data_IF_445190738689
#
_entry.id   IF_445190738689
#
_cell.length_a   1.000
_cell.length_b   1.000
_cell.length_c   1.000
_cell.angle_alpha   90.00
_cell.angle_beta   90.00
_cell.angle_gamma   90.00
#
_symmetry.space_group_name_H-M   'P 1'
#
loop_
_entity.id
_entity.type
_entity.pdbx_description
1 polymer ?
#
# COMPACT_ATOMS: atom_id res chain seq x y z
N UNK A 1 15.11 -11.65 5.47
CA UNK A 1 14.00 -12.21 5.41
C UNK A 1 13.22 -12.26 6.57
N UNK A 2 13.78 -12.67 7.48
CA UNK A 2 13.19 -12.79 8.88
C UNK A 2 12.46 -11.34 9.03
N UNK A 3 13.29 -10.52 9.27
CA UNK A 3 12.18 -8.89 9.57
C UNK A 3 11.46 -8.90 8.88
N UNK A 4 11.53 -8.51 7.45
CA UNK A 4 10.10 -8.24 6.73
C UNK A 4 9.03 -9.08 7.09
N UNK A 5 9.44 -10.65 7.10
CA UNK A 5 8.29 -11.53 7.53
C UNK A 5 7.79 -10.95 9.06
N UNK A 6 8.77 -11.06 9.87
CA UNK A 6 8.47 -10.18 11.07
C UNK A 6 7.36 -8.85 11.16
N UNK A 7 7.49 -7.82 10.12
CA UNK A 7 6.45 -6.54 10.18
C UNK A 7 5.62 -6.80 9.52
N UNK A 8 5.02 -7.73 8.23
CA UNK A 8 4.27 -8.33 7.41
C UNK A 8 2.96 -8.72 8.80
N UNK A 9 3.35 -9.69 9.55
CA UNK A 9 2.95 -10.44 10.25
C UNK A 9 2.60 -9.78 11.41
N UNK A 10 3.66 -8.58 12.16
CA UNK A 10 2.97 -7.77 12.85
C UNK A 10 1.96 -6.64 12.70
N UNK A 11 1.71 -6.32 11.17
CA UNK A 11 1.00 -5.32 10.56
C UNK A 11 -0.37 -6.32 10.73
N UNK A 12 -0.26 -7.26 10.27
CA UNK A 12 -1.64 -8.36 10.03
C UNK A 12 -1.92 -8.48 11.33
N UNK A 13 -1.41 -9.02 12.23
CA UNK A 13 -1.58 -8.98 13.71
C UNK A 13 -2.01 -8.09 14.36
N UNK A 14 -1.70 -6.87 14.09
CA UNK A 14 -2.46 -5.40 14.80
C UNK A 14 -3.85 -5.21 14.40
N UNK A 15 -3.73 -5.43 12.78
CA UNK A 15 -5.20 -4.75 12.46
C UNK A 15 -6.31 -6.33 12.38
N UNK A 16 -5.54 -7.28 12.59
CA UNK A 16 -6.69 -8.26 13.41
C UNK A 16 -7.33 -8.05 13.94
N UNK A 17 -6.31 -7.87 15.52
CA UNK A 17 -6.92 -7.52 16.81
C UNK A 17 -7.83 -6.20 16.67
N UNK A 18 -7.60 -5.44 15.93
CA UNK A 18 -8.32 -4.01 16.25
C UNK A 18 -9.52 -4.89 15.42
N UNK A 19 -9.79 -5.91 14.59
CA UNK A 19 -11.29 -5.44 13.90
C UNK A 19 -12.26 -6.66 14.74
N UNK A 20 -11.06 -7.45 15.51
CA UNK A 20 -11.36 -8.46 16.42
C UNK A 20 -11.91 -7.85 17.62
N UNK A 21 -11.62 -6.41 18.02
CA UNK A 21 -12.19 -6.11 19.19
C UNK A 21 -13.93 -5.41 18.98
N UNK A 22 -14.29 -5.45 17.32
CA UNK A 22 -15.40 -4.82 17.05
C UNK A 22 -16.34 -5.79 16.59
N UNK A 23 -15.65 -7.24 16.34
CA UNK A 23 -17.02 -8.26 15.82
C UNK A 23 -16.74 -9.88 16.79
N UNK A 24 -17.69 -10.10 17.07
CA UNK A 24 -18.21 -11.17 18.35
C UNK A 24 -17.39 -12.27 18.24
N UNK A 25 -17.80 -13.12 16.79
CA UNK A 25 -17.72 -13.65 16.76
C UNK A 25 -16.33 -14.21 15.17
N UNK A 26 -15.90 -14.57 15.26
CA UNK A 26 -14.41 -14.60 14.20
C UNK A 26 -14.14 -16.24 13.77
N UNK A 27 -15.06 -17.00 12.87
CA UNK A 27 -14.23 -18.53 12.88
C UNK A 27 -13.06 -18.13 12.65
N UNK A 28 -12.03 -19.51 12.98
CA UNK A 28 -10.26 -19.64 12.86
C UNK A 28 -10.13 -19.49 11.24
N UNK A 29 -10.98 -20.46 10.68
CA UNK A 29 -10.46 -20.15 8.92
C UNK A 29 -10.56 -19.28 8.29
N UNK A 30 -11.33 -17.70 8.90
CA UNK A 30 -11.20 -16.51 8.36
C UNK A 30 -10.40 -15.71 8.50
N UNK A 31 -9.56 -15.95 10.09
CA UNK A 31 -8.44 -15.54 10.49
C UNK A 31 -7.72 -15.85 9.94
N UNK A 32 -7.25 -17.15 9.38
CA UNK A 32 -6.06 -17.90 9.22
C UNK A 32 -6.22 -17.13 7.40
N UNK A 33 -7.22 -17.15 6.29
CA UNK A 33 -7.34 -16.65 5.54
C UNK A 33 -7.14 -14.77 5.54
N UNK A 34 -7.50 -13.88 6.15
CA UNK A 34 -7.09 -12.71 6.71
C UNK A 34 -5.49 -12.47 6.35
N UNK A 35 -4.97 -13.48 7.70
CA UNK A 35 -3.65 -12.93 7.49
C UNK A 35 -2.76 -13.61 6.66
N UNK A 36 -3.20 -14.59 6.00
CA UNK A 36 -2.73 -15.63 4.32
C UNK A 36 -2.94 -14.37 2.89
N UNK A 37 -4.29 -14.73 2.53
CA UNK A 37 -4.60 -13.79 1.48
C UNK A 37 -4.15 -12.38 0.67
N UNK A 38 -4.65 -11.58 1.12
CA UNK A 38 -4.41 -10.08 0.25
C UNK A 38 -3.38 -9.36 1.39
N UNK A 39 -2.27 -8.52 0.91
CA UNK A 39 -1.59 -7.55 2.21
C UNK A 39 -2.75 -6.54 2.71
N UNK A 40 -3.28 -6.09 1.27
CA UNK A 40 -3.94 -5.14 1.72
C UNK A 40 -5.29 -5.08 1.70
N UNK A 41 -6.06 -6.15 2.69
CA UNK A 41 -7.05 -6.47 2.63
C UNK A 41 -7.75 -5.49 4.27
N UNK A 42 -8.96 -4.75 4.02
CA UNK A 42 -9.16 -4.39 5.26
C UNK A 42 -10.51 -5.53 5.91
N UNK A 43 -9.49 -5.63 7.43
CA UNK A 43 -9.99 -6.66 8.53
C UNK A 43 -11.12 -6.13 8.46
N UNK A 44 -11.82 -4.80 8.92
CA UNK A 44 -13.00 -4.95 9.14
C UNK A 44 -14.63 -5.51 8.51
N UNK A 45 -14.14 -4.95 7.07
CA UNK A 45 -15.36 -5.38 5.57
C UNK A 45 -14.75 -6.52 5.46
N UNK A 46 -13.58 -7.46 5.54
CA UNK A 46 -13.62 -8.82 5.05
C UNK A 46 -14.05 -9.50 6.15
N UNK A 47 -13.89 -9.30 7.43
CA UNK A 47 -14.73 -10.23 8.26
C UNK A 47 -15.92 -10.18 8.62
N UNK A 48 -16.57 -8.54 8.46
CA UNK A 48 -18.21 -8.33 8.54
C UNK A 48 -19.17 -8.83 7.38
N UNK A 49 -18.79 -8.94 6.25
CA UNK A 49 -19.38 -9.49 5.45
C UNK A 49 -19.84 -10.70 5.14
N UNK A 50 -19.26 -11.27 5.40
CA UNK A 50 -19.20 -13.10 5.41
C UNK A 50 -19.64 -13.52 6.42
N UNK A 51 -19.93 -12.79 7.66
CA UNK A 51 -20.66 -13.14 8.93
C UNK A 51 -22.54 -12.57 8.67
N UNK A 52 -22.24 -11.83 8.08
CA UNK A 52 -23.68 -11.38 7.35
C UNK A 52 -24.33 -12.44 6.64
N UNK A 53 -23.28 -12.60 5.30
CA UNK A 53 -24.06 -13.99 4.51
C UNK A 53 -23.80 -15.05 4.97
N UNK A 54 -23.61 -15.92 5.85
CA UNK A 54 -24.14 -17.16 6.72
C UNK A 54 -24.87 -16.42 7.46
N UNK A 55 -25.44 -15.41 8.27
CA UNK A 55 -26.71 -15.42 8.97
C UNK A 55 -27.72 -15.15 8.06
N UNK A 56 -28.12 -14.53 7.09
CA UNK A 56 -28.65 -14.50 5.82
C UNK A 56 -28.53 -15.69 4.79
N UNK A 57 -28.28 -16.91 4.95
CA UNK A 57 -28.17 -18.19 4.32
C UNK A 57 -29.64 -19.01 5.31
N UNK A 58 -29.33 -18.86 6.49
CA UNK A 58 -30.71 -19.33 7.54
C UNK A 58 -31.77 -18.59 7.53
N UNK A 59 -31.74 -17.26 7.22
CA UNK A 59 -33.22 -16.53 7.73
C UNK A 59 -33.58 -16.51 6.26
N UNK A 60 -33.00 -16.29 4.98
CA UNK A 60 -33.23 -15.30 3.87
C UNK A 60 -33.89 -16.23 2.97
N UNK A 61 -33.75 -17.63 3.20
CA UNK A 61 -34.53 -19.44 2.59
C UNK A 61 -36.24 -19.17 2.92
N UNK A 62 -36.67 -18.14 4.07
CA UNK A 62 -37.86 -18.27 4.48
C UNK A 62 -38.42 -16.86 3.81
N UNK A 63 -37.71 -15.89 3.77
CA UNK A 63 -38.26 -14.47 4.03
C UNK A 63 -38.07 -14.08 1.97
N UNK A 64 -37.66 -14.86 1.21
CA UNK A 64 -36.86 -14.33 -0.20
C UNK A 64 -38.43 -14.79 -0.39
N UNK A 65 -38.51 -16.11 -0.63
CA UNK A 65 -40.19 -16.68 -0.86
C UNK A 65 -41.36 -15.96 -0.80
N UNK A 66 -41.75 -14.66 0.48
CA UNK A 66 -42.16 -13.82 0.61
C UNK A 66 -42.17 -12.68 0.26
N UNK A 67 -41.10 -12.05 -0.13
CA UNK A 67 -40.72 -11.32 -1.01
C UNK A 67 -40.76 -10.59 -2.24
N UNK A 68 -40.51 -11.60 -2.67
CA UNK A 68 -40.59 -12.35 -4.46
C UNK A 68 -41.97 -11.55 -4.98
N UNK A 69 -43.04 -12.38 -4.36
CA UNK A 69 -44.25 -12.11 -4.63
C UNK A 69 -44.89 -10.86 -4.30
N UNK A 70 -44.01 -9.80 -3.68
CA UNK A 70 -44.51 -8.66 -2.83
C UNK A 70 -43.61 -7.50 -3.91
N UNK A 71 -42.84 -8.11 -4.51
CA UNK A 71 -41.36 -6.70 -4.94
C UNK A 71 -41.67 -6.91 -6.47
N UNK A 72 -42.70 -6.32 -7.35
CA UNK A 72 -42.44 -6.05 -7.92
C UNK A 72 -41.11 -5.21 -8.67
N UNK A 73 -40.35 -6.10 -9.58
CA UNK A 73 -39.23 -5.52 -10.60
C UNK A 73 -38.70 -3.74 -10.27
N UNK A 74 -37.80 -3.68 -9.44
CA UNK A 74 -37.14 -2.44 -9.62
C UNK A 74 -35.47 -3.17 -9.16
N UNK A 75 -35.22 -2.75 -10.25
CA UNK A 75 -33.41 -3.87 -10.49
C UNK A 75 -32.34 -2.90 -9.51
N UNK A 76 -31.95 -3.53 -8.05
CA UNK A 76 -30.98 -3.32 -7.31
C UNK A 76 -29.70 -3.15 -8.10
N UNK A 77 -29.27 -1.68 -8.32
CA UNK A 77 -28.09 -1.08 -8.66
C UNK A 77 -27.30 -1.33 -7.49
N UNK A 78 -26.69 -2.78 -7.02
CA UNK A 78 -25.23 -3.06 -7.01
C UNK A 78 -24.27 -2.23 -7.62
N UNK A 79 -23.57 -1.31 -7.60
CA UNK A 79 -23.12 -0.61 -8.19
C UNK A 79 -21.17 -0.89 -8.22
N UNK A 80 -21.53 -1.86 -9.59
CA UNK A 80 -20.37 -2.92 -10.10
C UNK A 80 -19.24 -2.02 -9.67
N UNK A 81 -18.23 -2.58 -8.52
CA UNK A 81 -17.11 -1.52 -8.47
C UNK A 81 -16.72 -1.57 -10.36
N UNK A 82 -15.80 -0.09 -10.40
CA UNK A 82 -15.11 0.17 -11.48
C UNK A 82 -13.82 -1.07 -11.97
N UNK A 83 -14.18 -1.80 -13.27
CA UNK A 83 -12.80 -2.40 -13.82
C UNK A 83 -11.37 -1.83 -13.80
N UNK A 84 -10.71 -2.32 -13.26
CA UNK A 84 -9.38 -2.12 -12.91
C UNK A 84 -8.76 -2.50 -14.07
N UNK A 85 -7.89 -1.65 -14.72
CA UNK A 85 -7.33 -1.93 -16.42
C UNK A 85 -6.30 -2.70 -16.24
N UNK A 86 -7.02 -4.08 -16.50
CA UNK A 86 -5.42 -5.51 -16.90
C UNK A 86 -5.04 -4.71 -17.63
N UNK A 87 -4.88 -4.62 -19.01
CA UNK A 87 -3.76 -4.34 -20.19
C UNK A 87 -3.08 -3.51 -19.80
N UNK A 88 -3.39 -2.42 -18.52
CA UNK A 88 -2.11 -1.16 -18.01
C UNK A 88 -1.34 -1.65 -16.99
N UNK A 89 -2.17 -3.00 -16.47
CA UNK A 89 -1.21 -3.81 -15.33
C UNK A 89 -0.03 -4.39 -15.79
N UNK A 90 -0.35 -5.47 -16.99
CA UNK A 90 0.20 -6.54 -17.83
C UNK A 90 1.44 -5.20 -18.51
N UNK A 91 1.09 -4.29 -19.13
CA UNK A 91 2.25 -3.12 -19.41
C UNK A 91 3.01 -2.86 -18.76
N UNK A 92 2.63 -2.66 -17.64
CA UNK A 92 3.37 -2.11 -16.57
C UNK A 92 4.35 -3.31 -16.09
N UNK A 93 4.08 -4.47 -16.25
CA UNK A 93 4.66 -5.57 -15.77
C UNK A 93 5.57 -6.03 -17.01
N UNK A 94 5.40 -6.16 -17.74
CA UNK A 94 6.41 -6.37 -19.24
C UNK A 94 7.50 -5.55 -18.83
N UNK A 95 7.33 -3.98 -18.88
CA UNK A 95 8.34 -2.58 -19.32
C UNK A 95 9.12 -2.71 -17.93
N UNK A 96 8.00 -3.28 -16.19
CA UNK A 96 9.23 -3.47 -15.71
C UNK A 96 10.12 -4.43 -15.54
N UNK A 97 9.61 -6.14 -16.33
CA UNK A 97 10.46 -6.89 -16.67
C UNK A 97 11.42 -6.81 -17.40
N UNK A 98 11.31 -5.70 -18.55
CA UNK A 98 12.70 -5.58 -19.36
C UNK A 98 13.35 -4.66 -18.91
N UNK A 99 13.05 -3.86 -17.59
CA UNK A 99 13.75 -3.22 -17.50
C UNK A 99 14.52 -3.34 -16.61
N UNK A 100 14.32 -4.52 -15.60
CA UNK A 100 14.79 -5.23 -14.59
C UNK A 100 15.79 -6.27 -14.91
N UNK A 101 15.32 -6.97 -15.71
CA UNK A 101 16.02 -8.27 -16.66
C UNK A 101 16.69 -7.80 -18.05
N UNK A 102 16.51 -7.12 -18.53
CA UNK A 102 16.97 -6.58 -19.61
C UNK A 102 17.92 -5.14 -19.59
N UNK A 103 17.58 -4.62 -19.57
CA UNK A 103 18.27 -2.94 -19.09
C UNK A 103 19.10 -2.63 -18.21
N UNK A 104 18.82 -3.30 -16.91
CA UNK A 104 19.88 -3.11 -15.88
C UNK A 104 21.64 -3.64 -15.85
N UNK A 105 21.07 -5.26 -16.84
CA UNK A 105 22.46 -5.72 -16.98
C UNK A 105 23.31 -5.03 -18.00
N UNK A 106 23.16 -4.32 -19.02
CA UNK A 106 23.64 -3.43 -19.76
C UNK A 106 24.30 -2.49 -19.58
N UNK A 107 23.83 -2.00 -17.82
CA UNK A 107 24.67 -0.41 -17.06
C UNK A 107 25.81 -0.91 -16.76
N UNK A 108 26.87 -0.20 -17.13
CA UNK A 108 28.24 -0.31 -15.98
C UNK A 108 28.19 0.36 -15.07
N UNK A 109 27.42 1.20 -14.90
CA UNK A 109 27.46 2.22 -13.60
C UNK A 109 26.59 1.17 -12.70
N UNK A 110 26.94 0.86 -11.47
CA UNK A 110 26.53 0.32 -10.74
C UNK A 110 25.03 0.90 -10.18
N UNK A 111 24.94 1.95 -9.68
CA UNK A 111 24.19 2.60 -8.97
C UNK A 111 22.66 2.99 -9.95
N UNK A 112 23.04 3.52 -11.21
CA UNK A 112 22.49 3.60 -12.36
C UNK A 112 21.35 2.32 -12.74
N UNK A 113 22.19 0.86 -12.81
CA UNK A 113 22.14 -0.43 -12.84
C UNK A 113 21.09 -0.57 -11.82
N UNK A 114 20.87 -0.35 -10.82
CA UNK A 114 20.61 -0.89 -9.57
C UNK A 114 19.38 0.04 -9.20
N UNK A 115 18.94 1.67 -9.59
CA UNK A 115 18.03 2.59 -10.13
C UNK A 115 16.69 1.73 -11.01
N UNK A 116 17.49 1.91 -11.97
CA UNK A 116 16.36 0.84 -13.48
C UNK A 116 16.43 -0.48 -12.56
N UNK A 117 17.37 -1.31 -11.70
CA UNK A 117 16.34 -2.51 -11.01
C UNK A 117 15.09 -2.05 -10.21
N UNK A 118 15.46 -0.98 -9.09
CA UNK A 118 14.46 -1.22 -8.16
C UNK A 118 12.97 -0.26 -9.13
N UNK A 119 13.33 0.41 -9.90
CA UNK A 119 12.15 0.92 -10.77
C UNK A 119 11.45 -0.13 -11.85
N UNK A 120 11.88 -1.08 -11.83
CA UNK A 120 11.60 -2.32 -12.61
C UNK A 120 10.74 -3.32 -11.55
N UNK A 121 11.40 -3.66 -10.34
CA UNK A 121 10.67 -4.26 -9.48
C UNK A 121 9.32 -3.37 -8.99
N UNK A 122 9.59 -1.85 -8.73
CA UNK A 122 8.01 -1.52 -7.99
C UNK A 122 7.15 -1.62 -9.60
N UNK A 123 7.40 -1.12 -11.04
CA UNK A 123 6.48 -1.66 -11.33
C UNK A 123 6.07 -2.90 -11.61
N UNK A 124 6.74 -3.92 -11.74
CA UNK A 124 6.90 -5.43 -11.97
C UNK A 124 5.60 -5.82 -10.28
N UNK A 125 6.04 -5.73 -9.41
CA UNK A 125 5.22 -6.12 -7.80
C UNK A 125 3.84 -4.90 -7.61
N UNK A 126 4.01 -3.45 -7.48
CA UNK A 126 2.86 -2.88 -7.48
C UNK A 126 2.16 -2.08 -8.06
N UNK A 127 2.64 -2.24 -9.30
CA UNK A 127 1.24 -1.74 -10.48
C UNK A 127 1.37 -2.94 -11.54
N UNK A 128 2.08 -4.69 -11.26
CA UNK A 128 1.66 -5.28 -11.97
C UNK A 128 1.24 -6.40 -11.03
N UNK A 129 1.49 -7.01 -10.72
CA UNK A 129 1.65 -8.17 -9.43
C UNK A 129 -0.11 -8.13 -8.73
N UNK A 130 0.30 -6.93 -7.87
CA UNK A 130 -0.62 -6.58 -6.86
C UNK A 130 -1.78 -6.28 -7.49
N UNK A 131 -2.04 -5.43 -8.99
CA UNK A 131 -2.79 -5.06 -9.30
C UNK A 131 -3.55 -6.30 -10.15
N UNK A 132 -2.72 -6.92 -10.60
CA UNK A 132 -3.58 -8.22 -11.54
C UNK A 132 -4.08 -8.65 -9.98
N UNK A 133 -3.48 -9.07 -8.66
CA UNK A 133 -3.83 -9.79 -7.86
C UNK A 133 -5.36 -9.21 -7.16
N UNK A 134 -4.95 -8.13 -7.38
CA UNK A 134 -6.44 -7.09 -6.71
C UNK A 134 -7.36 -7.41 -7.69
N UNK A 135 -7.53 -7.39 -9.40
CA UNK A 135 -8.67 -8.29 -9.66
C UNK A 135 -8.85 -9.82 -9.66
N UNK A 136 -7.92 -10.23 -9.82
CA UNK A 136 -8.01 -11.53 -9.22
C UNK A 136 -9.29 -11.71 -7.99
N UNK A 137 -8.87 -11.17 -6.87
CA UNK A 137 -9.84 -10.92 -5.50
C UNK A 137 -11.05 -10.63 -5.93
N UNK A 138 -11.31 -9.37 -6.55
CA UNK A 138 -12.06 -9.08 -7.37
C UNK A 138 -12.94 -10.00 -7.94
N UNK A 139 -12.64 -10.77 -9.10
CA UNK A 139 -13.35 -11.54 -9.66
C UNK A 139 -13.79 -12.95 -8.61
N UNK A 140 -12.89 -13.56 -7.40
CA UNK A 140 -13.42 -13.99 -6.64
C UNK A 140 -14.38 -13.53 -5.17
N UNK A 141 -14.84 -12.18 -6.09
CA UNK A 141 -16.16 -11.44 -5.29
C UNK A 141 -15.55 -10.85 -3.81
N UNK A 142 -14.33 -10.52 -4.00
CA UNK A 142 -13.46 -9.66 -2.41
C UNK A 142 -13.31 -8.15 -2.84
N UNK A 143 -13.14 -6.98 -2.35
CA UNK A 143 -13.35 -6.26 -2.23
C UNK A 143 -11.90 -5.58 -2.31
N UNK A 144 -10.98 -6.14 -2.65
CA UNK A 144 -9.46 -6.16 -3.10
C UNK A 144 -9.31 -4.54 -3.76
N UNK A 145 -8.47 -3.79 -3.34
CA UNK A 145 -8.24 -2.37 -3.79
C UNK A 145 -6.91 -2.31 -3.85
N UNK A 146 -6.09 -2.30 -5.40
CA UNK A 146 -4.88 -1.53 -5.76
C UNK A 146 -4.37 -0.52 -4.88
N UNK A 147 -2.74 -1.59 -4.29
CA UNK A 147 -2.18 -1.17 -2.93
C UNK A 147 -1.95 0.70 -3.45
N UNK A 148 -1.05 0.92 -4.88
CA UNK A 148 -1.03 2.05 -5.24
C UNK A 148 -2.21 2.42 -6.49
N UNK A 149 -2.28 3.65 -6.31
CA UNK A 149 -3.27 4.14 -7.35
C UNK A 149 -3.08 5.65 -8.20
N UNK A 150 -2.32 5.68 -9.54
CA UNK A 150 -1.72 6.69 -10.46
C UNK A 150 -1.06 7.62 -9.31
N UNK A 151 -0.21 7.37 -8.65
CA UNK A 151 0.52 8.25 -7.66
C UNK A 151 1.16 9.50 -8.74
N UNK A 152 1.94 9.35 -9.79
CA UNK A 152 1.73 10.31 -10.35
C UNK A 152 1.03 11.46 -11.17
N UNK A 153 -0.23 11.32 -11.01
CA UNK A 153 -1.28 12.21 -11.03
C UNK A 153 -1.37 13.12 -9.78
N UNK A 154 -1.11 12.77 -9.12
CA UNK A 154 -0.74 13.52 -7.44
C UNK A 154 -0.95 14.78 -7.95
N UNK A 155 -2.02 15.96 -7.53
CA UNK A 155 -1.54 16.83 -7.70
C UNK A 155 -1.51 18.35 -6.41
N UNK A 156 -0.83 17.23 -5.18
CA UNK A 156 -0.77 17.98 -3.53
C UNK A 156 0.26 16.78 -3.15
N UNK A 157 0.75 17.04 -2.13
CA UNK A 157 1.80 16.03 -1.60
C UNK A 157 0.82 15.25 -0.37
N UNK A 158 0.07 16.25 -0.07
CA UNK A 158 -1.00 15.37 0.83
C UNK A 158 -1.82 14.37 0.20
N UNK A 159 -2.30 14.20 -1.15
CA UNK A 159 -2.83 13.69 -2.01
C UNK A 159 -1.99 12.29 -2.32
N UNK A 160 -0.80 12.48 -2.55
CA UNK A 160 0.21 11.37 -3.03
C UNK A 160 0.84 10.35 -1.50
N UNK A 161 0.79 10.55 -0.46
CA UNK A 161 0.86 10.05 0.60
C UNK A 161 -0.69 9.35 1.29
N UNK A 162 -1.59 10.67 1.48
CA UNK A 162 -2.99 10.05 1.77
C UNK A 162 -3.79 9.30 1.11
N UNK A 163 -3.66 8.93 -0.83
CA UNK A 163 -5.12 8.60 -1.64
C UNK A 163 -4.51 7.78 -2.34
N UNK A 164 -2.96 7.84 -2.83
CA UNK A 164 -2.71 7.54 -3.91
C UNK A 164 -1.33 6.11 -3.87
N UNK A 165 -0.51 6.97 -2.96
CA UNK A 165 0.55 5.96 -2.56
C UNK A 165 -0.01 4.84 -1.29
N UNK A 166 0.49 3.67 -1.29
CA UNK A 166 0.56 2.56 -0.29
C UNK A 166 -0.75 2.63 0.49
N UNK A 167 -2.06 1.98 0.40
CA UNK A 167 -3.44 2.22 0.92
C UNK A 167 -3.63 1.39 2.21
N UNK A 168 -2.28 0.54 2.13
CA UNK A 168 -2.20 -0.81 3.38
C UNK A 168 -1.53 -0.48 4.50
N UNK A 169 -0.31 0.36 3.93
CA UNK A 169 0.32 0.75 4.96
C UNK A 169 -0.01 2.42 5.58
N UNK A 170 -0.56 3.24 4.92
CA UNK A 170 -0.92 4.25 5.30
C UNK A 170 -2.37 4.12 6.03
N UNK A 171 -3.35 3.00 6.31
CA UNK A 171 -4.45 2.45 6.97
C UNK A 171 -3.79 2.65 8.32
N UNK A 172 -2.29 2.16 8.62
CA UNK A 172 -2.11 1.39 9.87
C UNK A 172 -1.18 2.75 10.62
N UNK A 173 -1.15 3.50 9.74
CA UNK A 173 -0.34 4.66 10.41
C UNK A 173 -1.92 5.76 10.86
N UNK A 174 -2.57 5.88 10.15
CA UNK A 174 -3.71 6.66 10.26
C UNK A 174 -4.15 6.45 11.43
N UNK A 175 -4.65 4.85 12.09
CA UNK A 175 -5.11 4.19 12.82
C UNK A 175 -4.39 3.94 14.24
N UNK A 176 -2.96 3.82 13.82
CA UNK A 176 -1.96 3.52 15.03
C UNK A 176 -1.45 5.08 15.59
N UNK A 177 -1.15 5.77 14.67
CA UNK A 177 -0.10 7.24 15.08
C UNK A 177 -1.01 8.48 14.95
N UNK A 178 -1.16 9.16 13.45
CA UNK A 178 -2.47 10.42 13.57
C UNK A 178 -3.58 10.11 14.22
N UNK A 179 -4.65 9.43 14.24
CA UNK A 179 -5.57 9.60 14.89
C UNK A 179 -5.87 10.01 16.37
N UNK A 180 -4.97 8.95 17.02
CA UNK A 180 -4.80 8.99 18.65
C UNK A 180 -4.25 10.51 18.60
N UNK A 181 -3.60 10.85 18.13
CA UNK A 181 -2.11 12.29 18.38
C UNK A 181 -2.99 13.20 17.89
N UNK A 182 -3.66 13.21 16.52
CA UNK A 182 -4.80 14.55 16.45
C UNK A 182 -5.27 15.18 17.23
N UNK A 183 -6.30 13.85 18.04
CA UNK A 183 -7.11 14.07 19.13
C UNK A 183 -6.41 14.70 20.22
N UNK A 184 -5.08 14.56 20.38
CA UNK A 184 -4.74 15.22 22.10
C UNK A 184 -3.84 16.43 21.72
N UNK A 185 -3.44 16.76 20.36
CA UNK A 185 -1.93 17.41 19.66
C UNK A 185 -1.99 18.20 18.77
N UNK A 186 -3.35 17.84 17.62
CA UNK A 186 -3.70 18.53 17.04
C UNK A 186 -3.26 18.03 15.67
N UNK A 187 -3.23 18.41 14.51
CA UNK A 187 -3.23 18.07 13.38
C UNK A 187 -1.72 18.22 12.91
N UNK A 188 -0.67 19.23 12.72
CA UNK A 188 0.07 19.47 13.01
C UNK A 188 1.24 18.49 14.08
N UNK A 189 1.28 18.35 14.64
CA UNK A 189 2.51 17.09 15.47
C UNK A 189 1.71 16.13 14.93
N UNK A 190 0.06 15.71 14.69
CA UNK A 190 0.08 14.29 14.00
C UNK A 190 0.42 14.09 13.10
N UNK A 191 0.78 14.78 11.97
CA UNK A 191 1.28 14.67 10.86
C UNK A 191 2.65 14.68 10.82
N UNK A 192 3.04 15.43 11.44
CA UNK A 192 5.05 15.18 11.50
C UNK A 192 5.35 13.77 12.48
N UNK A 193 3.95 13.20 13.19
CA UNK A 193 4.57 11.99 14.30
C UNK A 193 4.62 10.94 12.93
N UNK A 194 3.60 10.79 12.43
CA UNK A 194 2.93 10.28 11.70
C UNK A 194 4.00 9.60 10.80
N UNK A 195 4.82 10.90 10.05
CA UNK A 195 5.78 10.55 9.31
C UNK A 195 7.37 10.36 9.92
N UNK A 196 7.29 10.63 10.79
CA UNK A 196 8.53 10.50 11.62
C UNK A 196 8.63 8.49 11.66
N UNK A 197 7.58 8.48 12.52
CA UNK A 197 7.31 7.02 13.12
C UNK A 197 7.54 6.18 11.29
N UNK A 198 7.18 6.75 10.34
CA UNK A 198 6.87 6.05 9.03
C UNK A 198 8.70 5.98 8.93
N UNK A 199 9.67 6.69 8.56
CA UNK A 199 10.95 7.35 8.96
C UNK A 199 11.87 6.38 9.67
N UNK A 200 11.92 6.32 10.55
CA UNK A 200 11.96 5.02 11.49
C UNK A 200 12.05 3.59 11.17
N UNK A 201 10.32 3.03 10.77
CA UNK A 201 10.21 2.17 10.38
C UNK A 201 11.13 1.87 9.01
N UNK A 202 11.40 2.68 8.16
CA UNK A 202 11.96 2.89 6.94
C UNK A 202 13.74 2.96 7.79
N UNK A 203 13.93 3.66 8.13
CA UNK A 203 15.70 3.09 8.62
C UNK A 203 15.83 1.62 8.98
N UNK A 204 14.80 1.10 9.61
CA UNK A 204 14.79 -0.36 10.26
C UNK A 204 15.03 -1.52 8.97
N UNK A 205 14.08 -0.86 7.92
CA UNK A 205 13.89 -2.11 6.70
C UNK A 205 14.82 -1.70 5.65
N UNK A 206 15.59 -0.42 5.68
CA UNK A 206 16.21 0.04 4.37
C UNK A 206 17.80 0.07 5.06
N UNK A 207 18.03 0.98 5.79
CA UNK A 207 19.26 1.39 6.39
C UNK A 207 20.23 0.33 7.70
N UNK A 208 19.06 -0.38 8.19
CA UNK A 208 19.85 -1.40 8.94
C UNK A 208 20.23 -2.39 8.33
N UNK A 209 19.75 -3.45 6.91
CA UNK A 209 19.85 -4.60 6.62
C UNK A 209 21.18 -3.75 5.40
N UNK A 210 21.03 -2.29 4.83
CA UNK A 210 22.20 -1.99 4.15
C UNK A 210 23.90 -1.48 4.91
N UNK A 211 23.38 -2.01 6.31
CA UNK A 211 24.83 -1.25 7.28
C UNK A 211 25.19 -0.32 7.08
N UNK A 212 24.65 1.13 6.36
CA UNK A 212 24.53 2.22 6.68
C UNK A 212 23.52 3.60 5.92
N UNK A 213 23.61 4.36 5.75
CA UNK A 213 22.77 5.65 4.68
C UNK A 213 21.96 6.09 6.36
N UNK A 214 22.06 5.31 7.61
CA UNK A 214 21.10 5.98 9.22
C UNK A 214 21.05 7.63 8.77
N UNK A 215 19.40 7.66 9.26
CA UNK A 215 19.07 8.87 9.11
C UNK A 215 18.56 9.53 7.90
N UNK A 216 18.87 9.00 6.41
CA UNK A 216 18.28 9.16 4.97
C UNK A 216 16.87 9.08 4.86
N UNK A 217 16.33 7.87 5.50
CA UNK A 217 14.94 7.82 5.35
C UNK A 217 14.09 8.25 5.90
N UNK A 218 14.80 8.68 7.55
CA UNK A 218 13.54 9.10 8.05
C UNK A 218 13.63 10.94 7.65
N UNK A 219 14.79 11.73 7.17
CA UNK A 219 14.68 12.69 6.72
C UNK A 219 13.88 13.15 5.34
N UNK A 220 14.04 12.08 4.94
CA UNK A 220 13.00 12.26 3.45
C UNK A 220 11.71 12.53 4.14
N UNK A 221 11.63 11.00 4.57
CA UNK A 221 9.85 11.04 5.40
C UNK A 221 9.21 12.55 6.53
N UNK A 222 10.78 12.84 7.01
CA UNK A 222 9.71 14.50 7.40
C UNK A 222 9.97 15.79 6.62
N UNK A 223 10.83 15.72 5.45
CA UNK A 223 10.61 16.48 4.59
C UNK A 223 9.22 16.37 3.68
N UNK A 224 8.69 15.12 3.81
CA UNK A 224 7.46 15.08 3.16
C UNK A 224 6.12 15.19 4.04
N UNK A 225 6.35 15.21 5.40
CA UNK A 225 5.23 15.90 6.42
C UNK A 225 5.40 16.89 6.57
N UNK A 226 6.51 18.04 7.09
CA UNK A 226 6.80 19.45 6.30
C UNK A 226 6.49 20.08 4.98
N UNK A 227 6.49 19.03 4.03
CA UNK A 227 5.94 19.28 2.69
C UNK A 227 4.45 19.73 2.68
N UNK A 228 3.47 18.26 3.25
CA UNK A 228 2.26 19.03 3.21
C UNK A 228 1.88 19.89 4.42
N UNK A 229 2.56 19.87 5.52
CA UNK A 229 2.41 21.72 6.32
C UNK A 229 2.06 23.21 5.39
N UNK A 230 3.37 22.89 4.60
CA UNK A 230 3.57 23.60 3.69
C UNK A 230 2.75 24.37 2.80
N UNK A 231 2.25 22.81 2.01
CA UNK A 231 0.92 22.96 1.20
C UNK A 231 0.10 23.76 1.72
N UNK A 232 -0.64 23.50 3.41
CA UNK A 232 -1.42 23.82 4.13
C UNK A 232 -1.46 25.50 4.20
N UNK A 233 -0.35 25.89 4.75
CA UNK A 233 -0.19 27.22 4.59
C UNK A 233 0.36 28.22 3.59
N UNK A 234 0.54 27.51 2.66
CA UNK A 234 0.78 28.21 0.96
C UNK A 234 0.17 27.53 0.05
N UNK A 235 -1.44 27.33 -0.15
CA UNK A 235 -1.85 26.86 -1.21
C UNK A 235 -1.14 27.38 -2.62
N UNK A 236 -1.14 28.43 -2.60
CA UNK A 236 -0.02 28.70 -4.33
C UNK A 236 0.63 27.48 -4.87
N UNK A 237 1.86 26.70 -3.84
CA UNK A 237 2.25 26.00 -3.96
C UNK A 237 1.66 24.37 -4.24
N UNK A 238 0.69 24.09 -4.18
CA UNK A 238 0.09 23.31 -4.26
C UNK A 238 -0.11 22.65 -5.78
N UNK A 239 0.71 21.80 -6.86
CA UNK A 239 0.65 21.58 -7.95
C UNK A 239 1.06 20.36 -8.34
N UNK A 240 0.95 19.29 -9.39
CA UNK A 240 1.65 18.25 -10.06
C UNK A 240 3.05 18.20 -9.87
N UNK A 241 3.92 19.57 -10.28
CA UNK A 241 5.12 20.11 -10.30
C UNK A 241 5.57 20.11 -8.91
N UNK A 242 5.28 20.60 -8.20
CA UNK A 242 5.79 20.94 -6.40
C UNK A 242 5.56 19.50 -5.89
N UNK A 243 4.98 19.00 -5.93
CA UNK A 243 4.71 16.92 -5.68
C UNK A 243 5.68 16.31 -6.34
N UNK A 244 5.87 16.54 -6.99
CA UNK A 244 6.53 15.61 -7.84
C UNK A 244 8.38 16.03 -7.37
N UNK A 245 8.45 17.34 -7.41
CA UNK A 245 9.96 17.53 -6.35
C UNK A 245 10.12 17.54 -5.81
N UNK A 246 8.87 17.22 -4.86
CA UNK A 246 9.32 16.98 -3.40
C UNK A 246 9.54 15.62 -3.56
N UNK A 247 8.71 14.56 -4.02
CA UNK A 247 8.24 13.44 -3.85
C UNK A 247 9.66 12.66 -4.73
N UNK A 248 10.10 13.27 -5.67
CA UNK A 248 11.19 12.15 -6.32
C UNK A 248 12.75 12.82 -6.48
N UNK A 249 12.76 14.26 -6.03
CA UNK A 249 14.11 14.68 -6.00
C UNK A 249 14.89 13.91 -4.92
N UNK A 250 14.58 14.11 -3.59
CA UNK A 250 14.90 13.71 -2.77
C UNK A 250 14.75 12.14 -2.44
N UNK A 251 14.52 11.35 -3.42
CA UNK A 251 14.28 9.64 -3.37
C UNK A 251 15.62 9.23 -2.49
N UNK A 252 16.93 9.91 -3.52
CA UNK A 252 18.02 9.29 -2.74
C UNK A 252 18.30 8.89 -1.80
N UNK A 253 17.63 9.85 -1.05
CA UNK A 253 17.52 9.70 0.49
C UNK A 253 17.34 8.80 1.16
N UNK A 254 15.99 8.59 0.78
CA UNK A 254 15.30 6.67 1.11
C UNK A 254 15.84 5.92 0.09
N UNK A 255 16.32 5.94 -0.45
CA UNK A 255 17.07 4.93 -1.49
C UNK A 255 18.31 4.76 -1.72
N UNK A 256 19.38 5.13 -0.39
CA UNK A 256 20.22 6.00 -0.16
C UNK A 256 21.92 4.70 -1.24
N UNK A 257 22.61 5.02 -1.55
CA UNK A 257 23.37 4.40 -2.23
C UNK A 257 24.33 2.84 -1.66
N UNK A 258 24.59 3.46 -0.25
CA UNK A 258 24.85 1.78 0.56
C UNK A 258 23.44 0.94 0.47
N UNK A 259 22.29 0.91 0.46
CA UNK A 259 21.27 0.02 0.33
C UNK A 259 21.17 -0.68 -1.04
N UNK A 260 21.44 0.65 -2.08
CA UNK A 260 21.70 0.05 -3.84
C UNK A 260 22.59 -0.91 -3.88
N UNK A 261 23.99 -0.25 -3.30
CA UNK A 261 25.08 -1.40 -3.54
C UNK A 261 25.39 -3.13 -2.38
N UNK A 262 24.40 -2.46 -1.37
CA UNK A 262 24.82 -3.79 -0.12
C UNK A 262 23.24 -4.78 -0.45
N UNK A 263 22.45 -3.93 -0.59
CA UNK A 263 21.50 -5.05 -0.84
C UNK A 263 20.66 -5.21 -2.32
N UNK A 264 20.19 -3.92 -2.92
CA UNK A 264 19.70 -4.33 -4.28
C UNK A 264 20.90 -5.17 -5.38
N UNK A 265 21.63 -4.98 -5.79
CA UNK A 265 23.12 -5.40 -6.74
C UNK A 265 22.89 -7.24 -6.20
N UNK A 266 23.43 -7.33 -4.60
CA UNK A 266 23.78 -8.71 -4.66
C UNK A 266 21.87 -9.28 -4.85
N UNK A 267 21.08 -8.57 -4.41
CA UNK A 267 19.41 -9.43 -4.87
C UNK A 267 19.28 -9.49 -6.07
N UNK A 268 19.99 -8.76 -7.15
CA UNK A 268 19.44 -8.85 -8.45
C UNK A 268 20.66 -10.23 -8.78
N UNK A 269 21.56 -9.64 -8.69
CA UNK A 269 22.51 -10.85 -9.10
C UNK A 269 22.25 -12.42 -8.88
N UNK A 270 21.72 -12.73 -7.57
CA UNK A 270 21.41 -13.70 -6.69
C UNK A 270 20.10 -14.26 -7.63
N UNK A 271 18.98 -13.76 -8.13
CA UNK A 271 18.23 -13.66 -8.95
C UNK A 271 18.48 -13.56 -10.23
N UNK A 272 19.69 -13.73 -11.10
CA UNK A 272 20.21 -13.67 -12.66
C UNK A 272 19.56 -12.29 -13.45
N UNK A 273 19.07 -11.10 -12.58
CA UNK A 273 19.13 -9.79 -13.21
C UNK A 273 20.50 -9.23 -13.55
N UNK A 274 21.43 -9.55 -12.70
CA UNK A 274 22.44 -8.75 -13.45
C UNK A 274 23.42 -10.00 -13.55
#
# INVERSE_FOLDING_TARGET
WLMAGAIFLGCKWLTFWSARRQIVHVRVGRALAYLLLWPGLDAEKFLRRLACEVHKTREQAVVSGASEELSGNVPDRAGRMPALPFLSAIGKTLLGVVLFFGVARFLDQALLAGWIGMIGIILILHFGLFHLLAIGWRAAGLDAKPIMKAPLRSKSVSEFWGRRWNDAFKRLALDFVFRPLARRQGIRIATLAAFLVSGLVHELVISLPARGGYGLPTAYFLLQGTGILTERALPQIRGQIFTIVITAVPAFWLFHPPFVRNVILPFMKAIGAL
#
